data_IF_449478535554
#
_entry.id   IF_449478535554
#
_cell.length_a   1.000
_cell.length_b   1.000
_cell.length_c   1.000
_cell.angle_alpha   90.00
_cell.angle_beta   90.00
_cell.angle_gamma   90.00
#
_symmetry.space_group_name_H-M   'P 1'
#
loop_
_entity.id
_entity.type
_entity.pdbx_description
1 polymer ?
#
# COMPACT_ATOMS: atom_id res chain seq x y z
N UNK A 1 6.84 -0.56 0.91
CA UNK A 1 7.25 0.51 1.47
C UNK A 1 7.68 1.48 0.91
N UNK A 2 8.69 0.88 -0.75
CA UNK A 2 9.03 2.09 -1.37
C UNK A 2 8.23 2.67 -2.16
N UNK A 3 7.43 1.76 -2.68
CA UNK A 3 6.10 2.54 -3.70
C UNK A 3 5.30 3.37 -2.74
N UNK A 4 5.08 2.99 -1.51
CA UNK A 4 4.27 4.46 -0.53
C UNK A 4 4.94 5.71 -0.51
N UNK A 5 6.20 5.43 -0.57
CA UNK A 5 7.26 6.50 -0.18
C UNK A 5 7.11 7.57 -1.33
N UNK A 6 6.90 6.63 -2.39
CA UNK A 6 7.63 7.18 -3.87
C UNK A 6 6.05 7.53 -4.30
N UNK A 7 5.20 7.21 -4.03
CA UNK A 7 3.31 7.98 -3.91
C UNK A 7 3.47 9.10 -3.09
N UNK A 8 4.16 9.36 -2.04
CA UNK A 8 4.05 10.43 -0.91
C UNK A 8 4.53 11.48 -1.53
N UNK A 9 5.88 10.82 -1.69
CA UNK A 9 7.10 12.09 -2.27
C UNK A 9 6.48 13.11 -3.20
N UNK A 10 5.22 12.31 -4.79
CA UNK A 10 5.39 12.82 -5.52
C UNK A 10 3.39 13.70 -4.82
N UNK A 11 3.30 12.97 -3.83
CA UNK A 11 1.68 13.61 -3.02
C UNK A 11 2.08 14.42 -1.81
N UNK A 12 2.67 15.17 -1.63
CA UNK A 12 3.15 16.00 -0.40
C UNK A 12 1.97 16.50 0.64
N UNK A 13 0.53 16.39 -0.13
CA UNK A 13 -0.68 16.90 0.70
C UNK A 13 -1.24 15.57 1.22
N UNK A 14 -0.89 14.66 1.01
CA UNK A 14 -1.50 13.37 1.83
C UNK A 14 -0.04 12.93 2.57
N UNK A 15 1.02 13.38 2.34
CA UNK A 15 2.49 12.83 3.60
C UNK A 15 1.84 13.80 4.17
N UNK A 16 1.58 15.12 4.24
CA UNK A 16 1.77 16.14 5.18
C UNK A 16 -0.32 15.80 5.90
N UNK A 17 -1.00 15.03 5.65
CA UNK A 17 -2.48 14.93 6.30
C UNK A 17 -2.11 12.94 6.89
N UNK A 18 -1.33 12.73 6.47
CA UNK A 18 -0.55 11.49 7.76
C UNK A 18 0.26 11.70 8.56
N UNK A 19 0.95 12.74 8.54
CA UNK A 19 1.88 13.45 9.63
C UNK A 19 1.03 13.89 10.53
N UNK A 20 -0.15 14.79 9.91
CA UNK A 20 -1.11 15.78 10.94
C UNK A 20 -1.83 14.77 12.20
N UNK A 21 -2.19 13.96 11.47
CA UNK A 21 -3.01 12.66 11.67
C UNK A 21 -2.20 11.48 12.84
N UNK A 22 -0.40 11.02 12.83
CA UNK A 22 0.45 10.51 13.28
C UNK A 22 0.66 11.67 14.20
N UNK A 23 0.79 13.31 14.67
CA UNK A 23 1.27 13.85 15.00
C UNK A 23 0.10 14.52 16.92
N UNK A 24 -1.27 14.27 15.92
CA UNK A 24 -2.31 14.38 17.10
C UNK A 24 -2.59 13.02 17.62
N UNK A 25 -2.47 11.50 16.89
CA UNK A 25 -2.80 10.22 18.01
C UNK A 25 -1.82 10.58 18.86
N UNK A 26 -0.67 10.36 18.88
CA UNK A 26 0.83 9.90 19.14
C UNK A 26 1.35 10.82 19.56
N UNK A 27 1.54 12.25 18.56
CA UNK A 27 2.43 12.83 19.69
C UNK A 27 3.50 13.29 19.14
N UNK A 28 4.55 13.78 19.66
CA UNK A 28 6.05 13.95 20.10
C UNK A 28 7.21 13.32 20.94
N UNK A 29 6.47 12.73 22.01
CA UNK A 29 7.35 12.82 23.00
C UNK A 29 7.59 11.61 23.09
N UNK A 30 7.23 10.37 22.52
CA UNK A 30 7.51 9.05 21.98
C UNK A 30 7.60 8.56 20.56
N UNK A 31 8.33 7.63 20.09
CA UNK A 31 8.05 7.09 18.85
C UNK A 31 6.30 6.05 18.85
N UNK A 32 6.33 6.09 17.14
CA UNK A 32 4.70 5.38 17.16
C UNK A 32 5.45 3.66 17.34
N UNK A 33 3.94 3.40 18.16
CA UNK A 33 4.18 2.14 18.43
C UNK A 33 3.17 1.00 17.39
N UNK A 34 3.33 -0.51 17.21
CA UNK A 34 2.49 -1.03 16.69
C UNK A 34 1.02 -0.34 17.29
N UNK A 35 0.30 -0.45 18.35
CA UNK A 35 -0.55 -0.41 19.77
C UNK A 35 -1.35 1.25 18.65
N UNK A 36 -0.85 1.85 18.28
CA UNK A 36 -0.91 2.91 17.75
C UNK A 36 -1.62 2.94 16.42
N UNK A 37 -1.43 1.87 15.74
CA UNK A 37 -1.52 1.83 14.55
C UNK A 37 -3.22 1.87 14.48
N UNK A 38 -3.92 1.03 15.29
CA UNK A 38 -5.44 1.09 15.16
C UNK A 38 -5.57 2.62 15.09
N UNK A 39 -5.24 3.53 15.71
CA UNK A 39 -5.89 5.01 15.70
C UNK A 39 -5.46 5.67 14.31
N UNK A 40 -4.29 5.60 13.53
CA UNK A 40 -4.01 6.08 12.26
C UNK A 40 -5.03 5.43 10.86
N UNK A 41 -6.35 5.68 11.10
CA UNK A 41 -6.75 4.92 9.48
C UNK A 41 -6.35 5.59 8.29
N UNK A 42 -6.17 7.61 8.01
CA UNK A 42 -5.87 7.74 6.96
C UNK A 42 -4.20 7.27 6.84
N UNK A 43 -2.86 6.90 7.84
CA UNK A 43 -2.08 6.02 7.50
C UNK A 43 -2.72 4.27 6.42
N UNK A 44 -3.19 3.44 7.27
CA UNK A 44 -4.44 2.22 6.62
C UNK A 44 -4.61 2.76 5.37
N UNK A 45 -5.04 4.29 4.85
CA UNK A 45 -5.84 4.05 3.40
C UNK A 45 -4.35 4.28 2.71
N UNK A 46 -3.84 5.27 3.22
CA UNK A 46 -2.21 5.56 2.15
C UNK A 46 -1.64 3.63 2.18
N UNK A 47 -1.74 3.15 2.59
CA UNK A 47 -1.22 1.80 3.02
C UNK A 47 -2.04 0.90 1.59
N UNK A 48 -3.56 1.00 1.92
CA UNK A 48 -4.46 0.33 1.01
C UNK A 48 -4.44 0.98 -0.26
N UNK A 49 -4.39 2.08 -0.98
CA UNK A 49 -4.00 2.73 -2.06
C UNK A 49 -2.73 2.10 -2.66
N UNK A 50 -1.95 2.27 -2.16
CA UNK A 50 -0.37 1.76 -2.37
C UNK A 50 -0.60 0.31 -3.18
N UNK A 51 -1.23 -0.81 -1.74
CA UNK A 51 -1.09 -2.08 -2.63
C UNK A 51 -2.47 -2.27 -3.67
N UNK A 52 -3.18 -1.03 -3.95
CA UNK A 52 -4.42 -1.22 -4.86
C UNK A 52 -3.48 -1.43 -6.40
N UNK A 53 -3.03 0.16 -6.39
CA UNK A 53 -2.03 0.64 -6.90
C UNK A 53 -0.88 -0.25 -7.38
N UNK A 54 0.24 -0.71 -6.68
CA UNK A 54 1.39 -1.38 -6.55
C UNK A 54 1.14 -2.90 -5.95
N UNK A 55 0.03 -3.62 -6.03
CA UNK A 55 0.01 -4.78 -5.88
C UNK A 55 1.50 -5.99 -5.66
N UNK A 56 2.11 -6.36 -4.32
CA UNK A 56 2.74 -7.26 -4.51
C UNK A 56 3.34 -8.24 -5.45
N UNK A 57 1.91 -8.95 -5.12
CA UNK A 57 1.49 -10.27 -6.44
C UNK A 57 0.49 -9.67 -7.46
N UNK A 58 0.46 -9.21 -8.41
CA UNK A 58 0.08 -8.47 -9.71
C UNK A 58 -0.76 -9.57 -10.35
N UNK A 59 -0.23 -10.60 -10.16
CA UNK A 59 -1.12 -12.03 -10.77
C UNK A 59 -0.58 -13.31 -9.97
N UNK A 60 -1.82 -13.77 -9.16
CA UNK A 60 -2.13 -14.73 -8.38
C UNK A 60 -2.66 -16.22 -9.46
N UNK A 61 -2.20 -16.93 -9.22
CA UNK A 61 -1.76 -18.25 -9.86
C UNK A 61 -2.65 -19.61 -8.58
N UNK A 62 -3.69 -20.25 -9.58
CA UNK A 62 -4.78 -21.26 -8.95
C UNK A 62 -4.36 -22.69 -10.13
N UNK A 63 -5.17 -23.56 -9.56
CA UNK A 63 -5.11 -24.67 -10.63
C UNK A 63 -6.56 -25.46 -10.16
N UNK A 64 -7.31 -25.69 -11.03
CA UNK A 64 -8.57 -26.25 -11.39
C UNK A 64 -8.13 -27.71 -10.75
N UNK A 65 -8.71 -27.90 -9.99
CA UNK A 65 -8.88 -29.76 -9.12
C UNK A 65 -9.41 -30.80 -9.93
N UNK A 66 -10.79 -30.14 -10.59
CA UNK A 66 -11.57 -30.70 -11.45
C UNK A 66 -12.29 -30.08 -12.43
N UNK A 67 -13.08 -30.86 -13.59
CA UNK A 67 -13.53 -29.65 -14.64
C UNK A 67 -14.62 -28.38 -13.69
N UNK A 68 -14.85 -27.42 -14.06
CA UNK A 68 -15.48 -26.19 -13.25
C UNK A 68 -15.72 -25.37 -14.75
N UNK A 69 -16.54 -24.77 -14.35
CA UNK A 69 -17.16 -23.51 -15.16
C UNK A 69 -16.36 -21.86 -14.63
N UNK A 70 -15.80 -21.37 -15.00
CA UNK A 70 -15.42 -19.80 -15.04
C UNK A 70 -15.85 -19.01 -15.83
N UNK A 71 -16.63 -17.60 -15.42
CA UNK A 71 -17.44 -16.91 -16.57
C UNK A 71 -18.46 -17.60 -17.57
N UNK A 72 -19.12 -18.71 -17.21
CA UNK A 72 -19.58 -19.28 -18.46
C UNK A 72 -18.70 -20.62 -19.08
N UNK A 73 -17.24 -20.21 -19.40
CA UNK A 73 -16.64 -21.60 -20.17
C UNK A 73 -15.89 -22.66 -19.44
N UNK A 74 -16.00 -23.60 -19.89
CA UNK A 74 -15.66 -25.17 -19.25
C UNK A 74 -14.13 -24.72 -19.29
N UNK A 75 -13.25 -25.19 -18.25
CA UNK A 75 -12.46 -24.97 -17.73
C UNK A 75 -11.90 -26.84 -16.98
N UNK A 76 -11.37 -27.38 -18.13
CA UNK A 76 -11.27 -28.93 -17.51
C UNK A 76 -10.07 -28.79 -16.46
N UNK A 77 -9.73 -30.18 -15.45
CA UNK A 77 -9.47 -30.50 -14.76
C UNK A 77 -7.73 -29.61 -14.97
N UNK A 78 -6.94 -29.51 -13.78
CA UNK A 78 -4.84 -29.41 -13.70
C UNK A 78 -5.09 -27.79 -14.57
N UNK A 79 -6.20 -27.46 -15.39
CA UNK A 79 -6.17 -26.52 -16.00
C UNK A 79 -5.47 -24.91 -14.86
N UNK A 80 -4.21 -24.31 -15.72
CA UNK A 80 -4.20 -22.80 -14.60
C UNK A 80 -4.27 -21.79 -15.11
N UNK A 81 -5.09 -21.21 -13.61
CA UNK A 81 -5.76 -20.04 -13.68
C UNK A 81 -4.77 -19.12 -13.14
N UNK A 82 -4.24 -17.78 -13.95
CA UNK A 82 -3.72 -16.53 -13.67
C UNK A 82 -5.16 -15.39 -13.49
N UNK A 83 -5.10 -14.96 -12.36
CA UNK A 83 -5.67 -13.33 -11.85
C UNK A 83 -5.26 -12.38 -11.61
N UNK A 84 -5.08 -11.69 -13.11
CA UNK A 84 -4.59 -10.42 -12.94
C UNK A 84 -5.18 -9.51 -11.99
N UNK A 85 -4.56 -9.47 -10.93
CA UNK A 85 -4.93 -8.59 -9.71
C UNK A 85 -4.46 -6.94 -9.68
N UNK A 86 -3.40 -6.67 -10.92
CA UNK A 86 -3.66 -5.43 -11.26
C UNK A 86 -4.20 -4.95 -11.98
N UNK A 87 -5.06 -5.80 -12.94
CA UNK A 87 -5.77 -5.04 -13.53
C UNK A 87 -7.21 -5.26 -13.13
N UNK A 88 -7.68 -5.74 -12.12
CA UNK A 88 -8.67 -5.67 -11.28
C UNK A 88 -8.77 -4.60 -10.56
N UNK A 89 -8.09 -3.88 -9.99
CA UNK A 89 -7.21 -3.22 -9.11
C UNK A 89 -7.44 -1.44 -9.46
N UNK A 90 -7.21 -1.70 -11.08
CA UNK A 90 -7.22 -0.66 -12.10
C UNK A 90 -8.54 -0.63 -12.68
N UNK A 91 -9.61 -1.34 -13.17
CA UNK A 91 -10.82 -1.59 -13.72
C UNK A 91 -11.57 -0.51 -13.67
N UNK A 92 -11.57 0.30 -15.41
CA UNK A 92 -12.46 1.63 -14.68
C UNK A 92 -13.82 1.29 -14.34
N UNK A 93 -14.44 0.46 -14.55
CA UNK A 93 -15.75 -0.03 -14.55
C UNK A 93 -15.51 -0.16 -13.02
N UNK A 94 -15.06 -0.05 -12.32
CA UNK A 94 -15.22 -0.61 -10.56
C UNK A 94 -14.72 0.84 -9.55
N UNK A 95 -13.34 1.40 -10.08
CA UNK A 95 -12.81 2.28 -9.69
C UNK A 95 -13.21 3.31 -10.68
N UNK A 96 -13.56 4.60 -9.52
CA UNK A 96 -13.00 6.15 -9.90
C UNK A 96 -11.68 6.51 -10.24
N UNK A 97 -11.31 7.09 -11.53
CA UNK A 97 -9.88 7.37 -11.74
C UNK A 97 -8.75 6.37 -10.76
N UNK A 98 -8.97 5.11 -11.96
CA UNK A 98 -8.25 3.65 -11.13
C UNK A 98 -6.77 4.02 -11.13
N UNK A 99 -6.12 4.59 -11.80
CA UNK A 99 -4.50 5.27 -12.07
C UNK A 99 -4.46 6.44 -11.43
N UNK A 100 -5.02 7.50 -10.47
CA UNK A 100 -4.63 8.41 -9.38
C UNK A 100 -4.46 7.73 -8.08
N UNK A 101 -3.68 7.77 -7.49
CA UNK A 101 -3.48 8.11 -5.99
C UNK A 101 -4.49 8.69 -5.14
N UNK A 102 -5.39 8.08 -4.86
CA UNK A 102 -6.12 9.07 -3.72
C UNK A 102 -6.48 7.94 -2.53
N UNK A 103 -6.05 8.16 -1.30
CA UNK A 103 -6.42 7.55 -0.35
C UNK A 103 -7.45 7.56 0.31
N UNK A 104 -8.11 8.47 0.14
CA UNK A 104 -9.47 9.66 0.59
C UNK A 104 -10.72 8.25 0.04
N UNK A 105 -9.98 7.67 -0.84
CA UNK A 105 -11.06 6.28 -1.43
C UNK A 105 -11.12 5.12 -0.39
N UNK A 106 -10.59 4.76 0.60
CA UNK A 106 -11.01 4.04 1.61
C UNK A 106 -10.92 4.86 3.25
N UNK A 107 -11.54 5.81 2.72
CA UNK A 107 -12.20 6.79 4.33
C UNK A 107 -13.46 6.10 4.14
N UNK A 108 -13.52 5.24 5.30
CA UNK A 108 -14.91 5.30 6.11
C UNK A 108 -15.29 3.41 5.52
N UNK A 109 -14.65 2.85 4.59
CA UNK A 109 -14.58 1.97 3.98
C UNK A 109 -13.64 0.64 4.62
N UNK A 110 -14.82 0.02 5.16
CA UNK A 110 -14.31 -1.38 5.83
C UNK A 110 -14.02 -1.98 4.37
N UNK A 111 -12.49 -2.64 4.90
CA UNK A 111 -11.56 -3.59 3.61
C UNK A 111 -12.63 -4.48 3.05
N UNK A 112 -13.66 -5.07 4.38
CA UNK A 112 -14.55 -6.32 3.88
C UNK A 112 -15.65 -6.51 3.22
N UNK A 113 -15.94 -4.41 3.26
CA UNK A 113 -17.25 -3.91 2.27
C UNK A 113 -16.60 -4.11 1.04
N UNK A 114 -15.69 -4.20 0.03
CA UNK A 114 -15.16 -3.80 -1.00
C UNK A 114 -15.13 -5.38 -2.01
N UNK A 115 -15.99 -6.29 -1.35
CA UNK A 115 -16.05 -7.43 -2.07
C UNK A 115 -14.86 -7.71 -3.05
N UNK A 116 -14.66 -8.43 -4.28
CA UNK A 116 -13.77 -8.96 -4.91
C UNK A 116 -13.00 -7.74 -5.52
N UNK A 117 -13.28 -6.51 -5.51
CA UNK A 117 -12.65 -5.28 -6.15
C UNK A 117 -11.03 -5.06 -5.53
N UNK A 118 -10.98 -5.21 -4.23
CA UNK A 118 -9.84 -5.25 -3.53
C UNK A 118 -9.24 -6.13 -3.07
N UNK A 119 -8.20 -6.78 -3.60
CA UNK A 119 -7.92 -8.21 -2.66
C UNK A 119 -6.17 -8.36 -2.62
N UNK A 120 -5.34 -7.19 -2.00
CA UNK A 120 -4.10 -7.04 -2.24
C UNK A 120 -3.36 -8.40 -1.59
N UNK A 121 -4.11 -9.10 -0.89
CA UNK A 121 -3.30 -10.02 -0.40
C UNK A 121 -4.24 -11.96 -0.67
N UNK A 122 -5.11 -11.63 -1.46
CA UNK A 122 -5.97 -12.23 -1.93
C UNK A 122 -7.02 -13.03 -1.13
N UNK A 123 -7.67 -14.11 -1.43
CA UNK A 123 -8.89 -14.43 -1.07
C UNK A 123 -9.39 -15.78 -0.59
N UNK A 124 -10.46 -16.45 0.58
CA UNK A 124 -10.80 -17.65 0.26
C UNK A 124 -9.45 -18.49 1.30
N UNK A 125 -9.37 -19.45 0.95
CA UNK A 125 -8.36 -20.72 1.83
C UNK A 125 -6.90 -20.46 1.18
N UNK A 126 -7.12 -19.73 0.23
CA UNK A 126 -5.17 -19.28 -0.22
C UNK A 126 -4.93 -17.74 0.18
N UNK A 127 -5.78 -17.27 0.90
CA UNK A 127 -5.58 -15.81 0.72
C UNK A 127 -3.88 -15.57 1.95
N UNK A 128 -3.36 -14.82 1.80
CA UNK A 128 -1.92 -14.41 2.22
C UNK A 128 -2.17 -14.69 3.92
N UNK A 129 -1.40 -15.40 4.36
CA UNK A 129 -1.35 -16.04 5.83
C UNK A 129 -0.67 -14.57 6.42
N UNK A 130 0.29 -14.30 5.74
CA UNK A 130 1.17 -13.03 6.30
C UNK A 130 0.45 -11.65 6.58
N UNK A 131 -1.05 -11.30 5.69
CA UNK A 131 -1.58 -10.31 5.40
C UNK A 131 -1.20 -9.14 6.88
N UNK A 132 -1.91 -9.75 7.99
CA UNK A 132 -1.76 -9.37 9.38
C UNK A 132 -0.38 -8.82 9.77
N UNK A 133 0.27 -9.57 9.67
CA UNK A 133 1.95 -8.99 9.91
C UNK A 133 2.49 -7.89 9.20
N UNK A 134 1.86 -8.02 7.24
CA UNK A 134 2.38 -6.96 6.65
C UNK A 134 2.04 -5.61 6.75
N UNK A 135 0.52 -6.09 7.46
CA UNK A 135 -0.23 -4.22 7.59
C UNK A 135 0.31 -3.69 9.11
N UNK A 136 0.78 -4.21 10.03
CA UNK A 136 1.44 -3.73 11.14
C UNK A 136 2.69 -3.53 10.99
N UNK A 137 4.01 -4.51 10.53
CA UNK A 137 5.20 -4.10 9.90
C UNK A 137 5.38 -2.71 8.78
N UNK A 138 4.40 -2.61 7.72
CA UNK A 138 4.03 -1.66 6.92
C UNK A 138 3.60 -0.29 7.54
N UNK A 139 2.74 -0.38 8.20
CA UNK A 139 2.40 0.58 8.93
C UNK A 139 3.22 1.48 10.30
N UNK A 140 3.58 0.39 10.95
CA UNK A 140 4.93 0.85 11.76
C UNK A 140 5.77 1.43 11.15
N UNK A 141 6.78 0.77 10.36
CA UNK A 141 7.78 1.51 9.31
C UNK A 141 7.07 2.83 8.45
N UNK A 142 6.42 2.69 8.01
CA UNK A 142 5.64 4.32 7.06
C UNK A 142 5.36 4.98 7.75
N UNK A 143 4.81 4.77 9.32
CA UNK A 143 4.27 6.01 10.26
C UNK A 143 5.34 5.97 10.85
N UNK A 144 6.80 5.45 11.29
CA UNK A 144 7.90 6.02 12.02
C UNK A 144 8.85 6.66 11.10
N UNK A 145 8.60 6.57 9.95
CA UNK A 145 9.60 7.20 8.55
C UNK A 145 8.75 8.68 8.70
N UNK A 146 7.15 8.89 8.58
CA UNK A 146 7.10 9.80 8.27
C UNK A 146 6.36 10.82 9.82
N UNK A 147 7.10 10.09 11.01
CA UNK A 147 6.99 10.38 12.34
C UNK A 147 8.45 11.31 12.12
N UNK A 148 9.64 10.54 11.97
CA UNK A 148 11.08 11.02 12.19
C UNK A 148 11.93 11.84 11.27
N UNK A 149 11.48 11.88 9.65
CA UNK A 149 11.79 12.89 9.34
C UNK A 149 11.16 13.40 8.43
N UNK A 150 11.47 14.56 7.72
CA UNK A 150 11.15 15.09 6.91
C UNK A 150 11.40 14.35 5.44
N UNK A 151 10.33 14.62 4.56
CA UNK A 151 10.84 13.59 3.40
C UNK A 151 10.64 15.06 2.43
N UNK A 152 11.46 14.90 1.04
CA UNK A 152 11.21 15.31 0.40
C UNK A 152 12.08 14.89 -0.80
N UNK A 153 11.64 15.29 -1.97
CA UNK A 153 12.45 15.29 -3.92
C UNK A 153 13.70 15.33 -4.02
N UNK A 154 14.23 14.68 -4.64
CA UNK A 154 16.22 15.01 -4.91
C UNK A 154 15.82 16.41 -5.60
N UNK A 155 15.04 16.94 -6.54
CA UNK A 155 14.53 17.91 -7.17
C UNK A 155 13.11 18.50 -7.33
N UNK A 156 12.87 19.18 -8.60
CA UNK A 156 11.77 19.63 -8.49
C UNK A 156 10.40 18.38 -9.16
N UNK A 157 11.53 17.46 -10.23
CA UNK A 157 10.93 16.74 -10.73
C UNK A 157 10.16 15.53 -10.03
N UNK A 158 9.25 15.05 -10.47
CA UNK A 158 8.47 13.97 -9.83
C UNK A 158 8.89 12.65 -10.02
N UNK A 159 8.86 11.81 -8.58
CA UNK A 159 9.65 10.64 -8.77
C UNK A 159 8.67 10.33 -10.02
N UNK A 160 9.53 9.13 -10.67
CA UNK A 160 9.86 8.33 -11.77
C UNK A 160 8.59 6.86 -11.06
N UNK A 161 7.63 6.75 -11.83
CA UNK A 161 6.66 5.44 -11.26
C UNK A 161 6.52 4.35 -12.25
N UNK A 162 7.85 4.32 -12.76
CA UNK A 162 7.70 3.48 -14.14
C UNK A 162 7.93 1.81 -13.06
N UNK A 163 7.04 0.63 -13.26
CA UNK A 163 7.28 -0.45 -12.48
C UNK A 163 8.42 -1.62 -13.81
N UNK A 164 9.13 -2.26 -12.91
CA UNK A 164 10.08 -2.95 -13.49
C UNK A 164 9.26 -4.14 -13.64
N UNK A 165 10.74 -5.12 -14.27
CA UNK A 165 10.23 -6.73 -14.18
C UNK A 165 10.17 -7.36 -13.29
N UNK A 166 9.83 -8.52 -12.97
CA UNK A 166 9.68 -9.55 -11.97
C UNK A 166 8.74 -10.51 -11.91
N UNK A 167 8.33 -11.43 -10.94
CA UNK A 167 7.70 -12.02 -10.36
C UNK A 167 6.85 -11.35 -9.41
N UNK A 168 7.30 -10.39 -8.68
CA UNK A 168 6.49 -9.28 -7.84
C UNK A 168 6.83 -7.78 -8.76
N UNK A 169 5.91 -7.10 -8.10
CA UNK A 169 6.04 -5.63 -9.13
C UNK A 169 7.01 -4.71 -8.60
N UNK A 170 8.39 -5.06 -8.61
CA UNK A 170 9.17 -3.59 -8.22
C UNK A 170 9.27 -2.82 -9.10
N UNK A 171 9.67 -1.51 -8.90
CA UNK A 171 9.87 -0.15 -9.57
C UNK A 171 11.01 -0.71 -10.37
N UNK A 172 11.34 0.10 -11.86
CA UNK A 172 12.20 0.27 -12.76
C UNK A 172 13.52 0.54 -12.79
N UNK A 173 12.90 1.62 -11.60
CA UNK A 173 14.29 2.60 -11.01
C UNK A 173 14.17 2.57 -9.27
N UNK A 174 15.39 2.62 -8.38
CA UNK A 174 15.05 2.78 -6.73
C UNK A 174 14.70 4.04 -6.75
N UNK A 175 14.44 4.24 -5.15
CA UNK A 175 13.76 5.28 -5.06
C UNK A 175 15.27 5.99 -3.99
N UNK A 176 15.22 7.30 -4.67
CA UNK A 176 16.27 8.24 -4.17
C UNK A 176 15.12 9.54 -3.65
N UNK A 177 15.60 9.92 -2.38
CA UNK A 177 14.80 10.76 -2.09
C UNK A 177 15.72 11.31 -0.55
N UNK A 178 16.01 12.35 -0.79
CA UNK A 178 16.30 13.58 0.71
C UNK A 178 15.45 13.39 2.00
N UNK A 179 15.88 13.20 3.33
CA UNK A 179 15.54 13.05 4.44
C UNK A 179 16.43 13.83 5.23
N UNK A 180 15.52 14.24 6.20
CA UNK A 180 16.64 15.34 7.57
C UNK A 180 15.66 14.59 8.56
N UNK A 181 16.24 14.86 9.41
CA UNK A 181 15.36 14.51 10.83
C UNK A 181 14.23 15.88 11.36
N UNK A 182 12.99 14.83 11.50
CA UNK A 182 11.85 15.91 12.12
C UNK A 182 12.56 16.82 13.15
N UNK A 183 12.39 18.13 13.14
CA UNK A 183 12.96 18.92 14.21
C UNK A 183 12.04 18.69 15.46
N UNK A 184 10.69 18.63 15.08
CA UNK A 184 10.24 18.12 16.35
C UNK A 184 10.54 16.75 17.43
N UNK A 185 10.95 16.12 16.24
CA UNK A 185 11.23 14.47 17.01
C UNK A 185 12.61 14.34 17.01
N UNK A 186 13.55 15.58 17.07
CA UNK A 186 14.98 15.27 17.01
C UNK A 186 15.53 15.15 18.34
N UNK A 187 14.85 15.48 19.26
CA UNK A 187 15.23 14.59 21.14
C UNK A 187 15.35 13.14 20.92
N UNK A 188 14.45 12.85 20.13
CA UNK A 188 13.91 11.76 20.78
C UNK A 188 15.07 10.74 19.63
N UNK A 189 15.21 11.32 18.52
CA UNK A 189 16.07 10.35 17.47
C UNK A 189 17.88 10.42 18.00
N UNK A 190 17.94 11.41 18.33
CA UNK A 190 19.00 11.58 18.85
C UNK A 190 19.78 10.76 20.35
N UNK A 191 18.69 10.34 20.68
CA UNK A 191 18.63 9.45 22.41
C UNK A 191 18.86 7.59 21.87
N UNK A 192 19.07 7.52 20.70
CA UNK A 192 18.92 6.00 19.74
C UNK A 192 20.61 5.99 19.51
#
# INVERSE_FOLDING_TARGET
MEWAMSLLLNHPEFLKKARDEIDKQVGHKRFLEESDLHNLPYLNNIINETLRLYPTGPVVIHQSAKDCTVGGFHVPSDTMLQMNLWAVHRDPNVWVDPTKFNPERFEGIESEKNGFKFIPFGSGRRRCPGEGLAMRLVGLTLGSLIQCFEWKRVGEEMVDMSEGTGLTLPRANPLVAMCKPNPAMKHMITQI
#
